data_IF_510212748341
#
_entry.id   IF_510212748341
#
_cell.length_a   1.000
_cell.length_b   1.000
_cell.length_c   1.000
_cell.angle_alpha   90.00
_cell.angle_beta   90.00
_cell.angle_gamma   90.00
#
_symmetry.space_group_name_H-M   'P 1'
#
loop_
_entity.id
_entity.type
_entity.pdbx_description
1 polymer ?
#
# COMPACT_ATOMS: atom_id res chain seq x y z
N UNK A 1 42.97 -33.57 3.90
CA UNK A 1 42.79 -32.14 5.21
C UNK A 1 43.64 -31.25 4.38
N UNK A 2 43.31 -29.92 3.64
CA UNK A 2 41.95 -29.43 4.09
C UNK A 2 41.37 -29.00 2.81
N UNK A 3 40.74 -29.29 1.99
CA UNK A 3 40.15 -28.40 0.49
C UNK A 3 38.94 -28.05 0.53
N UNK A 4 38.17 -28.54 1.53
CA UNK A 4 36.92 -28.50 1.74
C UNK A 4 36.26 -27.37 2.75
N UNK A 5 37.46 -26.53 3.34
CA UNK A 5 36.91 -25.43 4.07
C UNK A 5 36.84 -24.03 3.67
N UNK A 6 37.07 -23.75 2.05
CA UNK A 6 36.98 -22.28 1.71
C UNK A 6 35.91 -22.07 1.11
N UNK A 7 34.52 -23.10 0.70
CA UNK A 7 33.77 -23.14 -0.26
C UNK A 7 32.73 -22.81 0.59
N UNK A 8 32.70 -23.42 2.15
CA UNK A 8 31.60 -22.80 3.25
C UNK A 8 31.28 -21.40 4.03
N UNK A 9 32.42 -20.21 3.44
CA UNK A 9 32.66 -19.14 4.07
C UNK A 9 31.51 -18.24 2.72
N UNK A 10 31.70 -18.27 1.16
CA UNK A 10 30.93 -17.64 0.64
C UNK A 10 29.39 -17.43 0.36
N UNK A 11 28.78 -18.27 1.34
CA UNK A 11 27.08 -18.67 1.59
C UNK A 11 26.52 -17.65 2.59
N UNK A 12 27.37 -16.85 3.29
CA UNK A 12 26.62 -16.26 4.51
C UNK A 12 26.80 -14.32 4.15
N UNK A 13 27.09 -14.12 2.58
CA UNK A 13 26.89 -12.31 2.85
C UNK A 13 26.07 -11.73 1.89
N UNK A 14 24.65 -12.86 1.38
CA UNK A 14 23.04 -12.39 0.67
C UNK A 14 22.54 -11.97 2.13
N UNK A 15 23.14 -10.80 2.90
CA UNK A 15 22.24 -10.20 3.46
C UNK A 15 21.74 -8.91 2.45
N UNK A 16 20.48 -9.88 2.07
CA UNK A 16 19.54 -8.92 1.18
C UNK A 16 18.77 -7.80 2.54
N UNK A 17 19.33 -6.93 2.33
CA UNK A 17 19.61 -5.52 2.62
C UNK A 17 18.15 -5.14 1.40
N UNK A 18 16.67 -5.72 1.82
CA UNK A 18 15.61 -5.33 1.26
C UNK A 18 15.51 -4.12 0.60
N UNK A 19 16.29 -3.50 -0.46
CA UNK A 19 16.07 -2.28 -1.07
C UNK A 19 15.28 -1.85 -1.24
N UNK A 20 14.36 -0.81 -0.79
CA UNK A 20 13.11 -0.37 -1.19
C UNK A 20 13.06 -0.34 -2.31
N UNK A 21 11.80 -0.94 -3.16
CA UNK A 21 11.92 -1.04 -4.63
C UNK A 21 12.13 0.41 -5.38
N UNK A 22 12.31 0.35 -6.80
CA UNK A 22 12.89 1.47 -6.96
C UNK A 22 11.42 2.48 -7.21
N UNK A 23 10.22 2.18 -7.36
CA UNK A 23 8.94 2.30 -7.49
C UNK A 23 7.87 2.94 -6.29
N UNK A 24 9.26 2.56 -5.13
CA UNK A 24 8.64 3.06 -4.12
C UNK A 24 8.74 4.55 -3.53
N UNK A 25 8.25 5.41 -3.22
CA UNK A 25 8.52 7.39 -3.11
C UNK A 25 9.83 7.23 -1.67
N UNK A 26 11.07 8.06 -1.64
CA UNK A 26 12.16 7.90 -1.22
C UNK A 26 11.19 9.03 0.21
N UNK A 27 10.23 9.76 0.39
CA UNK A 27 10.00 10.14 1.17
C UNK A 27 8.35 9.91 1.38
N UNK A 28 7.81 9.42 1.84
CA UNK A 28 6.37 8.84 1.70
C UNK A 28 5.63 9.58 2.31
N UNK A 29 5.86 10.11 3.96
CA UNK A 29 5.55 11.30 4.51
C UNK A 29 5.44 12.36 3.98
N UNK A 30 6.47 13.30 3.20
CA UNK A 30 6.08 14.21 2.30
C UNK A 30 4.99 14.17 1.22
N UNK A 31 5.11 12.81 0.81
CA UNK A 31 3.99 12.43 -0.23
C UNK A 31 2.20 12.60 0.44
N UNK A 32 2.25 11.78 1.71
CA UNK A 32 0.94 11.73 2.44
C UNK A 32 0.42 13.47 2.76
N UNK A 33 1.59 14.13 3.39
CA UNK A 33 1.40 15.45 3.81
C UNK A 33 0.94 16.55 2.68
N UNK A 34 1.44 16.17 1.23
CA UNK A 34 1.33 16.97 0.16
C UNK A 34 -0.14 16.62 -0.46
N UNK A 35 -0.52 15.35 -0.60
CA UNK A 35 -1.66 14.94 -1.02
C UNK A 35 -2.89 14.95 0.70
N UNK A 36 -2.71 15.14 1.84
CA UNK A 36 -3.44 15.70 2.40
C UNK A 36 -4.19 17.05 2.33
N UNK A 37 -2.74 17.78 2.64
CA UNK A 37 -3.15 19.12 2.26
C UNK A 37 -3.62 19.75 0.57
N UNK A 38 -3.71 18.93 -0.54
CA UNK A 38 -4.43 19.58 -1.74
C UNK A 38 -5.62 19.58 -1.88
N UNK A 39 -5.98 18.28 -0.72
CA UNK A 39 -7.11 17.69 -0.68
C UNK A 39 -8.18 18.10 0.34
N UNK A 40 -7.72 19.42 1.26
CA UNK A 40 -8.18 19.41 2.22
C UNK A 40 -8.76 18.53 4.01
N UNK A 41 -7.99 17.41 3.56
CA UNK A 41 -8.08 16.61 4.47
C UNK A 41 -8.10 16.74 5.96
N UNK A 42 -8.82 16.87 7.06
CA UNK A 42 -8.46 17.27 7.68
C UNK A 42 -8.45 16.07 9.01
N UNK A 43 -8.05 16.29 9.69
CA UNK A 43 -6.64 15.75 10.96
C UNK A 43 -8.27 14.80 11.66
N UNK A 44 -9.49 15.37 11.88
CA UNK A 44 -10.84 14.44 12.32
C UNK A 44 -11.19 12.92 11.11
N UNK A 45 -11.36 14.04 9.24
CA UNK A 45 -11.21 12.85 8.58
C UNK A 45 -10.94 11.48 8.55
N UNK A 46 -9.29 12.35 8.83
CA UNK A 46 -8.18 10.90 8.73
C UNK A 46 -8.09 10.49 9.69
N UNK A 47 -9.04 10.18 11.05
CA UNK A 47 -9.01 9.74 12.34
C UNK A 47 -10.02 8.48 11.81
N UNK A 48 -11.64 9.29 11.15
CA UNK A 48 -12.41 8.60 10.50
C UNK A 48 -11.92 7.53 9.72
N UNK A 49 -10.99 7.66 8.64
CA UNK A 49 -10.14 6.51 7.46
C UNK A 49 -9.50 5.91 8.66
N UNK A 50 -8.39 5.99 9.62
CA UNK A 50 -8.07 4.90 10.06
C UNK A 50 -8.98 3.98 10.76
N UNK A 51 -9.92 4.78 11.19
CA UNK A 51 -11.04 3.99 12.22
C UNK A 51 -12.36 2.75 11.42
N UNK A 52 -11.92 2.61 9.98
CA UNK A 52 -12.42 1.82 8.83
C UNK A 52 -14.32 2.43 9.06
N UNK A 53 -14.48 3.49 9.70
CA UNK A 53 -15.55 4.35 9.34
C UNK A 53 -15.31 5.86 8.22
N UNK A 54 -14.26 5.03 6.61
CA UNK A 54 -14.15 5.69 5.78
C UNK A 54 -15.81 6.25 4.92
N UNK A 55 -15.91 7.42 4.99
CA UNK A 55 -16.68 7.91 3.92
C UNK A 55 -16.51 8.02 2.94
N UNK A 56 -17.76 8.01 1.69
CA UNK A 56 -17.57 7.49 -0.09
C UNK A 56 -17.86 9.29 0.01
N UNK A 57 -16.93 10.28 0.18
CA UNK A 57 -16.66 11.15 -0.76
C UNK A 57 -16.04 12.10 -1.73
N UNK A 58 -16.78 12.88 -2.26
CA UNK A 58 -15.35 13.64 -3.70
C UNK A 58 -14.03 13.83 -3.00
N UNK A 59 -13.94 14.10 -1.71
CA UNK A 59 -12.61 14.63 -1.46
C UNK A 59 -11.91 13.56 -1.15
N UNK A 60 -12.44 12.26 -0.41
CA UNK A 60 -11.60 10.92 0.30
C UNK A 60 -11.25 10.41 -1.24
N UNK A 61 -12.30 10.38 -2.42
CA UNK A 61 -11.56 9.76 -3.46
C UNK A 61 -10.74 10.38 -4.28
N UNK A 62 -10.70 11.91 -4.26
CA UNK A 62 -9.25 12.56 -4.67
C UNK A 62 -7.94 12.22 -3.84
N UNK A 63 -8.20 12.36 -2.04
CA UNK A 63 -7.26 12.06 -1.61
C UNK A 63 -6.59 10.45 -1.85
N UNK A 64 -7.42 9.63 -1.68
CA UNK A 64 -7.05 8.23 -2.08
C UNK A 64 -6.52 8.29 -3.40
N UNK A 65 -7.14 9.02 -4.68
CA UNK A 65 -6.32 8.40 -5.85
C UNK A 65 -4.95 9.61 -5.99
N UNK A 66 -4.74 10.31 -5.11
CA UNK A 66 -3.45 11.83 -5.06
C UNK A 66 -2.68 10.22 -4.66
N UNK A 67 -3.35 9.27 -3.28
CA UNK A 67 -1.93 8.47 -2.75
C UNK A 67 -1.85 7.63 -3.72
N UNK A 68 -2.81 7.01 -4.72
CA UNK A 68 -2.56 6.26 -5.62
C UNK A 68 -1.48 6.58 -6.81
N UNK A 69 -1.33 7.42 -7.39
CA UNK A 69 -0.78 8.53 -8.21
C UNK A 69 0.98 8.66 -7.48
N UNK A 70 0.38 8.90 -6.45
CA UNK A 70 2.51 9.44 -6.13
C UNK A 70 2.79 8.17 -5.25
N UNK A 71 2.71 7.48 -4.86
CA UNK A 71 2.63 6.04 -4.32
C UNK A 71 3.22 5.08 -5.42
N UNK A 72 2.43 5.52 -6.65
CA UNK A 72 2.23 4.24 -7.94
C UNK A 72 2.00 2.97 -7.42
N UNK A 73 0.76 3.13 -6.59
CA UNK A 73 -0.05 1.85 -6.76
C UNK A 73 -1.07 1.45 -7.46
N UNK A 74 -1.23 2.83 -8.37
CA UNK A 74 -2.72 3.30 -8.97
C UNK A 74 -2.02 4.38 -10.39
N UNK A 75 -2.48 4.60 -11.50
CA UNK A 75 -2.36 5.30 -11.91
C UNK A 75 -3.42 4.47 -13.67
N UNK A 76 -3.86 5.40 -14.80
CA UNK A 76 -4.45 5.09 -15.74
C UNK A 76 -3.83 4.35 -16.89
N UNK A 77 -2.17 3.95 -16.29
CA UNK A 77 -1.81 3.95 -17.57
C UNK A 77 -1.12 1.90 -17.25
N UNK A 78 -1.12 1.56 -15.85
CA UNK A 78 -0.76 0.57 -15.39
C UNK A 78 -1.83 -0.30 -15.08
N UNK A 79 -3.04 0.58 -13.94
CA UNK A 79 -4.17 0.18 -13.14
C UNK A 79 -3.92 -0.25 -11.89
N UNK A 80 -4.82 -0.56 -10.91
CA UNK A 80 -4.17 -0.96 -9.71
C UNK A 80 -3.09 -1.85 -9.38
N UNK A 81 -2.44 -1.58 -8.50
CA UNK A 81 -1.05 -2.74 -8.55
C UNK A 81 -1.45 -3.41 -6.92
N UNK A 82 -2.02 -4.46 -6.75
CA UNK A 82 -1.88 -5.15 -5.89
C UNK A 82 -0.75 -5.15 -4.67
N UNK A 83 0.01 -5.55 -5.54
CA UNK A 83 1.29 -6.17 -5.27
C UNK A 83 2.12 -4.71 -4.16
N UNK A 84 2.01 -3.65 -4.86
CA UNK A 84 2.55 -2.70 -4.77
C UNK A 84 2.18 -1.94 -3.85
N UNK A 85 0.71 -1.57 -3.20
CA UNK A 85 -0.21 -1.84 -1.85
C UNK A 85 -0.03 -2.68 -0.77
N UNK A 86 0.16 -3.97 -1.10
CA UNK A 86 1.05 -4.40 -0.06
C UNK A 86 2.02 -4.62 0.33
N UNK A 87 3.28 -4.15 -0.19
CA UNK A 87 4.57 -3.07 -0.22
C UNK A 87 4.26 -2.14 1.17
N UNK A 88 3.12 -1.26 0.24
CA UNK A 88 2.97 -0.01 1.06
C UNK A 88 2.65 -0.26 2.72
N UNK A 89 1.72 -1.29 2.68
CA UNK A 89 1.27 -1.46 3.94
C UNK A 89 2.34 -2.45 5.10
N UNK A 90 2.73 -3.13 4.40
CA UNK A 90 4.24 -3.20 5.24
C UNK A 90 5.15 -2.44 5.47
N UNK A 91 5.70 -1.95 4.86
CA UNK A 91 7.00 -0.70 4.76
C UNK A 91 5.71 0.53 6.23
N UNK A 92 4.81 1.25 4.83
CA UNK A 92 4.11 2.26 6.12
C UNK A 92 3.51 1.78 7.50
N UNK A 93 2.89 0.61 7.22
CA UNK A 93 1.28 0.52 8.25
C UNK A 93 1.76 -0.12 9.52
N UNK A 94 3.45 -1.43 9.32
CA UNK A 94 3.86 -2.28 9.57
C UNK A 94 3.00 -3.36 9.39
N UNK A 95 2.20 -3.79 8.85
CA UNK A 95 1.16 -4.59 8.13
C UNK A 95 1.69 -5.74 7.30
N UNK A 96 1.55 -7.18 7.87
CA UNK A 96 1.77 -8.04 6.82
C UNK A 96 0.23 -9.04 6.67
N UNK A 97 -0.32 -8.85 5.20
CA UNK A 97 -1.62 -9.07 5.04
C UNK A 97 -1.84 -10.70 4.43
N UNK A 98 -2.55 -11.64 4.63
CA UNK A 98 -2.93 -12.81 4.06
C UNK A 98 -2.82 -12.74 2.52
N UNK A 99 -1.92 -13.62 1.70
CA UNK A 99 -2.27 -13.72 0.33
C UNK A 99 -3.36 -13.69 -0.14
N UNK A 100 -3.47 -12.93 -1.33
CA UNK A 100 -4.83 -13.05 -2.35
C UNK A 100 -5.62 -11.89 -1.45
N UNK A 101 -5.67 -11.26 -0.15
CA UNK A 101 -6.37 -10.08 0.31
C UNK A 101 -6.65 -9.07 -0.43
N UNK A 102 -5.73 -8.58 -0.99
CA UNK A 102 -5.42 -7.31 -1.62
C UNK A 102 -6.22 -7.18 -3.10
N UNK A 103 -5.70 -8.73 -3.60
CA UNK A 103 -6.44 -9.02 -4.80
C UNK A 103 -8.08 -9.00 -5.01
N UNK A 104 -8.08 -9.93 -3.77
CA UNK A 104 -10.13 -10.13 -3.37
C UNK A 104 -10.23 -8.79 -3.76
N UNK A 105 -9.52 -7.70 -3.15
CA UNK A 105 -10.95 -6.55 -2.79
C UNK A 105 -10.04 -5.61 -3.96
N UNK A 106 -9.59 -5.73 -5.64
CA UNK A 106 -9.37 -5.34 -6.86
C UNK A 106 -10.05 -5.90 -7.50
N UNK A 107 -10.62 -7.11 -6.85
CA UNK A 107 -11.82 -7.97 -8.71
C UNK A 107 -12.75 -7.50 -7.56
N UNK A 108 -13.08 -7.34 -6.85
CA UNK A 108 -14.50 -6.68 -6.52
C UNK A 108 -15.00 -4.97 -7.03
N UNK A 109 -13.26 -4.62 -6.98
CA UNK A 109 -14.12 -2.95 -7.08
C UNK A 109 -13.55 -2.95 -8.71
N UNK A 110 -13.10 -3.86 -10.01
CA UNK A 110 -12.82 -3.50 -10.92
C UNK A 110 -13.89 -2.90 -12.04
N UNK A 111 -15.01 -3.00 -11.85
CA UNK A 111 -15.96 -2.78 -12.84
C UNK A 111 -16.69 -1.34 -12.33
N UNK A 112 -16.22 -0.86 -11.36
CA UNK A 112 -16.84 0.23 -10.86
C UNK A 112 -16.58 1.21 -11.72
N UNK A 113 -17.27 2.33 -12.28
CA UNK A 113 -16.99 3.73 -12.41
C UNK A 113 -17.55 4.95 -11.53
N UNK A 114 -17.05 6.21 -11.51
CA UNK A 114 -15.47 6.68 -12.85
C UNK A 114 -14.57 5.89 -11.75
N UNK A 115 -13.22 5.99 -12.40
CA UNK A 115 -11.79 5.62 -11.83
C UNK A 115 -11.84 5.50 -9.70
N UNK A 116 -12.43 7.04 -9.76
CA UNK A 116 -12.17 7.40 -8.43
C UNK A 116 -12.89 6.96 -7.52
N UNK A 117 -13.99 6.53 -7.68
CA UNK A 117 -14.68 5.73 -7.21
C UNK A 117 -14.16 3.44 -6.71
N UNK A 118 -13.76 3.26 -7.77
CA UNK A 118 -13.62 1.87 -8.14
C UNK A 118 -12.04 1.82 -7.15
N UNK A 119 -11.03 3.27 -7.03
CA UNK A 119 -9.52 2.82 -6.30
C UNK A 119 -10.35 3.24 -4.83
N UNK A 120 -11.01 4.38 -4.67
CA UNK A 120 -12.54 4.28 -3.48
C UNK A 120 -12.68 2.88 -2.64
N UNK A 121 -13.65 2.19 -3.84
CA UNK A 121 -13.78 1.15 -3.21
C UNK A 121 -13.24 -0.31 -2.65
N UNK A 122 -11.82 -0.14 -3.52
CA UNK A 122 -10.82 -1.18 -3.52
C UNK A 122 -9.77 -1.13 -1.83
N UNK A 123 -9.68 0.38 -1.75
CA UNK A 123 -8.84 1.01 -0.48
C UNK A 123 -10.08 0.87 0.36
N UNK A 124 -11.44 1.22 0.62
CA UNK A 124 -12.16 0.75 1.72
C UNK A 124 -12.42 -0.43 1.88
N UNK A 125 -11.99 -1.33 0.92
CA UNK A 125 -12.23 -2.98 1.22
C UNK A 125 -10.77 -3.33 1.78
N UNK A 126 -9.73 -2.83 1.47
CA UNK A 126 -8.46 -2.97 2.40
C UNK A 126 -8.23 -2.65 3.67
N UNK A 127 -9.23 -1.47 3.71
CA UNK A 127 -8.80 -0.69 5.12
C UNK A 127 -10.00 -1.46 6.33
N UNK A 128 -11.06 -2.05 5.80
CA UNK A 128 -12.39 -2.77 6.66
C UNK A 128 -11.38 -3.96 6.79
N UNK A 129 -10.87 -4.53 5.82
CA UNK A 129 -11.18 -5.93 5.78
C UNK A 129 -9.54 -6.19 6.29
N UNK A 130 -8.82 -4.96 6.37
CA UNK A 130 -7.62 -5.57 7.22
C UNK A 130 -7.03 -5.81 8.54
N UNK A 131 -8.26 -5.68 10.06
CA UNK A 131 -8.04 -6.45 10.99
C UNK A 131 -8.39 -7.68 10.71
N UNK A 132 -9.00 -8.30 10.02
CA UNK A 132 -9.23 -9.77 9.81
C UNK A 132 -7.92 -10.28 8.92
N UNK A 133 -7.54 -9.70 7.83
CA UNK A 133 -7.18 -10.77 7.17
C UNK A 133 -5.21 -10.12 6.86
N UNK A 134 -4.73 -8.84 7.53
CA UNK A 134 -3.42 -7.82 8.00
C UNK A 134 -3.46 -8.60 9.38
N UNK A 135 -1.63 -8.89 10.02
CA UNK A 135 -0.83 -8.55 11.04
C UNK A 135 0.20 -8.00 11.05
N UNK A 136 0.41 -7.93 12.40
CA UNK A 136 1.69 -7.05 12.65
C UNK A 136 3.01 -7.68 11.77
N UNK A 137 3.69 -7.02 10.88
CA UNK A 137 5.02 -7.16 10.09
C UNK A 137 6.18 -7.68 10.89
N UNK A 138 6.95 -8.63 11.35
CA UNK A 138 8.32 -8.94 12.21
C UNK A 138 9.28 -8.52 11.51
#
# INVERSE_FOLDING_TARGET
MNKLSIVLIISCFAVIFAERPDWYPKDELAVEAKCREENSISPELMTKIWSSRIEDTPQVRKYVMCLGHNKNFYNSEIGFKADRLLVIMKERANMDCKPGFVEGCAEEGKDIEPEDAMLFKIIKCVIVGGEENCKKAE
#
